data_IF_149764311713
#
_entry.id   IF_149764311713
#
_cell.length_a   1.000
_cell.length_b   1.000
_cell.length_c   1.000
_cell.angle_alpha   90.00
_cell.angle_beta   90.00
_cell.angle_gamma   90.00
#
_symmetry.space_group_name_H-M   'P 1'
#
loop_
_entity.id
_entity.type
_entity.pdbx_description
1 polymer ?
#
# COMPACT_ATOMS: atom_id res chain seq x y z
N UNK A 1 19.42 -10.25 2.22
CA UNK A 1 18.63 -10.34 0.68
C UNK A 1 17.21 -10.55 1.11
N UNK A 2 16.37 -10.20 0.47
CA UNK A 2 14.63 -10.16 0.77
C UNK A 2 13.69 -11.19 0.44
N UNK A 3 13.28 -12.33 0.74
CA UNK A 3 12.87 -13.84 0.65
C UNK A 3 12.31 -13.53 -0.52
N UNK A 4 11.51 -14.43 -1.92
CA UNK A 4 10.73 -14.75 -2.39
C UNK A 4 9.03 -14.70 -2.13
N UNK A 5 8.94 -14.39 -0.70
CA UNK A 5 7.46 -14.40 -0.52
C UNK A 5 7.50 -12.79 -0.10
N UNK A 6 8.36 -11.84 0.68
CA UNK A 6 8.51 -10.50 0.93
C UNK A 6 7.81 -10.05 -0.66
N UNK A 7 9.15 -10.24 -2.10
CA UNK A 7 8.65 -9.71 -3.37
C UNK A 7 7.24 -10.22 -3.75
N UNK A 8 6.95 -11.39 -3.49
CA UNK A 8 5.43 -10.98 -3.82
C UNK A 8 4.46 -10.30 -3.48
N UNK A 9 4.52 -10.33 -1.94
CA UNK A 9 3.86 -9.52 -1.16
C UNK A 9 3.93 -7.94 -1.43
N UNK A 10 5.23 -7.77 -1.36
CA UNK A 10 5.56 -6.10 -2.14
C UNK A 10 4.63 -5.93 -3.64
N UNK A 11 4.90 -6.59 -4.72
CA UNK A 11 3.95 -6.03 -5.92
C UNK A 11 2.72 -6.21 -5.77
N UNK A 12 2.00 -7.25 -5.01
CA UNK A 12 0.40 -7.01 -4.63
C UNK A 12 -0.05 -5.88 -3.79
N UNK A 13 1.16 -5.58 -2.90
CA UNK A 13 0.99 -4.40 -2.34
C UNK A 13 0.71 -2.87 -2.99
N UNK A 14 1.65 -3.12 -3.69
CA UNK A 14 2.19 -2.16 -4.44
C UNK A 14 0.78 -1.96 -5.92
N UNK A 15 0.43 -2.68 -6.43
CA UNK A 15 -1.07 -2.64 -6.83
C UNK A 15 -2.33 -2.52 -6.44
N UNK A 16 -2.50 -3.00 -4.93
CA UNK A 16 -3.38 -2.46 -3.57
C UNK A 16 -3.46 -0.50 -3.36
N UNK A 17 -2.28 -0.65 -3.05
CA UNK A 17 -1.90 1.32 -2.84
C UNK A 17 -1.57 2.14 -4.01
N UNK A 18 -1.68 1.61 -5.38
CA UNK A 18 -2.25 2.19 -6.39
C UNK A 18 -3.97 2.52 -6.39
N UNK A 19 -4.72 1.37 -5.99
CA UNK A 19 -5.85 0.91 -6.08
C UNK A 19 -6.07 2.06 -5.45
N UNK A 20 -5.98 1.97 -3.69
CA UNK A 20 -5.97 2.87 -2.81
C UNK A 20 -5.97 4.10 -2.76
N UNK A 21 -5.34 4.95 -3.57
CA UNK A 21 -4.92 6.17 -3.82
C UNK A 21 -6.20 7.06 -4.83
N UNK A 22 -7.03 7.98 -3.75
CA UNK A 22 -7.83 8.85 -4.40
C UNK A 22 -7.75 9.12 -6.14
N UNK A 23 -8.78 8.94 -6.75
CA UNK A 23 -8.60 9.40 -8.35
C UNK A 23 -9.04 10.83 -8.02
N UNK A 24 -8.25 11.31 -8.63
CA UNK A 24 -7.12 13.07 -8.65
C UNK A 24 -8.18 13.79 -9.97
N UNK A 25 -7.88 13.16 -11.02
CA UNK A 25 -8.40 13.89 -12.31
C UNK A 25 -9.30 14.85 -12.51
N UNK A 26 -10.23 14.84 -11.60
CA UNK A 26 -11.75 15.73 -11.64
C UNK A 26 -11.75 16.19 -10.16
N UNK A 27 -10.49 16.39 -9.61
CA UNK A 27 -10.39 17.75 -8.19
C UNK A 27 -9.57 18.93 -8.71
N UNK A 28 -9.80 19.68 -8.02
CA UNK A 28 -9.06 20.73 -7.70
C UNK A 28 -7.30 20.64 -7.76
N UNK A 29 -7.07 21.94 -7.99
CA UNK A 29 -5.17 21.73 -7.20
C UNK A 29 -4.97 21.26 -6.09
N UNK A 30 -5.84 22.62 -5.63
CA UNK A 30 -5.77 22.33 -4.37
C UNK A 30 -6.04 21.29 -3.54
N UNK A 31 -7.49 20.38 -3.62
CA UNK A 31 -7.86 19.60 -2.89
C UNK A 31 -6.81 18.66 -3.05
N UNK A 32 -6.43 18.39 -4.66
CA UNK A 32 -5.13 17.43 -5.15
C UNK A 32 -3.95 17.40 -3.81
N UNK A 33 -3.53 18.64 -3.70
CA UNK A 33 -2.26 18.98 -2.86
C UNK A 33 -2.46 18.38 -1.15
N UNK A 34 -3.58 18.87 -0.93
CA UNK A 34 -4.20 18.50 0.14
C UNK A 34 -4.44 17.17 1.44
N UNK A 35 -4.37 16.34 -0.11
CA UNK A 35 -4.98 15.16 -0.34
C UNK A 35 -3.55 14.24 -0.05
N UNK A 36 -2.91 15.19 -1.13
CA UNK A 36 -1.25 14.37 -0.96
C UNK A 36 -0.37 14.56 -0.12
N UNK A 37 -0.89 16.19 0.81
CA UNK A 37 0.19 16.18 2.05
C UNK A 37 -0.30 15.48 3.27
N UNK A 38 -1.69 15.25 3.48
CA UNK A 38 -1.94 14.57 4.64
C UNK A 38 -2.11 12.90 4.05
N UNK A 39 -1.80 12.33 3.32
CA UNK A 39 -1.38 11.22 2.85
C UNK A 39 0.23 10.92 2.91
N UNK A 40 1.56 11.68 2.81
CA UNK A 40 2.64 11.63 3.36
C UNK A 40 2.95 11.66 4.62
N UNK A 41 2.04 12.75 5.47
CA UNK A 41 2.08 13.19 6.81
C UNK A 41 2.09 11.65 7.48
N UNK A 42 0.67 11.46 7.15
CA UNK A 42 -0.10 10.76 7.66
C UNK A 42 0.92 9.25 7.83
N UNK A 43 1.47 8.72 6.51
CA UNK A 43 2.48 7.91 6.64
C UNK A 43 3.76 7.71 7.56
N UNK A 44 4.01 9.22 7.60
CA UNK A 44 5.30 9.85 8.56
C UNK A 44 5.25 9.48 10.07
N UNK A 45 4.08 9.88 10.34
CA UNK A 45 3.29 9.99 11.74
C UNK A 45 2.75 8.81 12.19
N UNK A 46 2.40 7.85 11.45
CA UNK A 46 1.35 6.97 11.79
C UNK A 46 0.45 7.03 12.30
N UNK A 47 -0.88 7.86 11.11
CA UNK A 47 -2.24 8.57 11.02
C UNK A 47 -3.05 7.26 11.17
N UNK A 48 -3.93 6.89 11.81
CA UNK A 48 -4.65 5.67 11.80
C UNK A 48 -5.44 5.34 10.58
N UNK A 49 -5.86 7.09 10.07
CA UNK A 49 -7.01 6.66 8.86
C UNK A 49 -5.81 6.43 7.55
N UNK A 50 -4.99 6.55 7.54
CA UNK A 50 -3.66 6.03 6.66
C UNK A 50 -3.54 4.80 6.64
N UNK A 51 -3.00 4.90 8.09
CA UNK A 51 -2.42 3.38 7.90
C UNK A 51 -3.68 2.44 8.30
N UNK A 52 -4.89 2.72 8.18
CA UNK A 52 -6.25 1.95 7.73
C UNK A 52 -6.74 1.45 6.49
N UNK A 53 -5.73 2.64 5.72
CA UNK A 53 -5.56 2.15 4.25
C UNK A 53 -5.56 0.78 3.58
N UNK A 54 -4.10 0.13 4.58
CA UNK A 54 -3.74 -0.54 4.07
C UNK A 54 -4.05 -1.94 4.60
N UNK A 55 -4.89 -2.99 3.91
CA UNK A 55 -5.34 -4.26 4.25
C UNK A 55 -4.56 -4.79 4.97
N UNK A 56 -4.89 -6.10 5.46
CA UNK A 56 -4.07 -7.03 5.85
C UNK A 56 -4.45 -8.48 5.27
N UNK A 57 -3.16 -8.94 4.36
CA UNK A 57 -3.40 -9.58 2.96
C UNK A 57 -3.82 -11.10 3.15
N UNK A 58 -3.63 -11.37 4.56
CA UNK A 58 -4.05 -12.98 4.93
C UNK A 58 -5.25 -13.15 6.13
N UNK A 59 -5.67 -11.92 6.99
CA UNK A 59 -6.37 -11.79 7.86
C UNK A 59 -7.92 -12.46 6.99
N UNK A 60 -8.46 -13.52 7.50
CA UNK A 60 -9.47 -14.31 6.47
C UNK A 60 -10.42 -13.36 5.96
N UNK A 61 -10.92 -12.26 6.86
CA UNK A 61 -12.22 -11.38 5.98
C UNK A 61 -11.42 -10.67 5.20
N UNK A 62 -9.93 -10.17 4.63
CA UNK A 62 -9.58 -9.71 3.36
C UNK A 62 -9.03 -10.38 2.97
N UNK A 63 -8.97 -11.48 2.84
CA UNK A 63 -8.12 -12.95 1.95
C UNK A 63 -9.23 -13.22 0.98
N UNK A 64 -8.96 -12.10 -0.28
CA UNK A 64 -9.72 -12.88 -1.36
C UNK A 64 -9.37 -14.33 -1.96
N UNK A 65 -8.14 -15.15 -1.25
CA UNK A 65 -7.38 -16.39 -1.83
C UNK A 65 -6.99 -16.87 -0.91
N UNK A 66 -7.65 -18.13 -0.34
CA UNK A 66 -7.01 -19.23 0.89
C UNK A 66 -5.35 -18.55 1.03
N UNK A 67 -4.82 -19.23 1.91
CA UNK A 67 -3.14 -19.35 2.17
C UNK A 67 -3.01 -20.62 1.20
N UNK A 68 -3.12 -21.29 0.83
CA UNK A 68 -3.33 -22.64 0.16
C UNK A 68 -2.65 -21.85 -1.76
N UNK A 69 -3.71 -20.95 -1.79
CA UNK A 69 -4.03 -20.50 -2.77
C UNK A 69 -2.72 -19.31 -3.59
N UNK A 70 -2.45 -18.54 -2.36
CA UNK A 70 -1.12 -17.62 -2.08
C UNK A 70 0.20 -18.30 -2.14
N UNK A 71 0.38 -19.44 -1.37
CA UNK A 71 1.63 -20.12 -1.02
C UNK A 71 1.46 -21.41 -1.96
N UNK A 72 0.87 -21.32 -2.22
CA UNK A 72 1.23 -23.08 -3.29
C UNK A 72 0.81 -24.40 -2.23
N UNK A 73 1.15 -24.33 -0.97
CA UNK A 73 1.34 -24.95 0.19
C UNK A 73 0.47 -24.63 1.55
N UNK A 74 0.64 -24.96 2.47
CA UNK A 74 0.56 -24.42 3.92
C UNK A 74 1.61 -23.83 4.37
N UNK A 75 1.92 -22.55 4.08
CA UNK A 75 3.23 -21.76 4.69
C UNK A 75 3.57 -21.81 5.80
N UNK A 76 4.44 -21.79 6.31
CA UNK A 76 5.00 -21.26 7.88
C UNK A 76 4.84 -19.53 8.29
N UNK A 77 4.96 -19.75 9.36
CA UNK A 77 4.85 -18.50 9.81
C UNK A 77 5.77 -17.43 9.31
N UNK A 78 7.47 -17.08 9.36
CA UNK A 78 8.12 -16.93 8.05
C UNK A 78 8.08 -16.67 6.98
N UNK A 79 7.16 -17.70 6.13
CA UNK A 79 6.75 -16.83 4.89
C UNK A 79 5.41 -15.83 5.19
N UNK A 80 4.29 -16.06 6.10
CA UNK A 80 3.42 -15.47 6.37
C UNK A 80 4.04 -13.92 6.57
N UNK A 81 4.82 -13.58 7.57
CA UNK A 81 5.23 -12.61 8.05
C UNK A 81 6.05 -11.95 7.22
N UNK A 82 6.91 -12.92 6.05
CA UNK A 82 7.41 -12.04 5.25
C UNK A 82 6.84 -11.40 3.77
N UNK A 83 5.59 -11.80 3.56
CA UNK A 83 4.20 -11.90 2.90
C UNK A 83 3.84 -10.54 2.91
N UNK A 84 3.58 -10.67 4.60
CA UNK A 84 3.05 -9.53 4.90
C UNK A 84 3.34 -7.95 5.11
N UNK A 85 4.98 -8.14 5.97
CA UNK A 85 5.43 -7.47 5.69
C UNK A 85 6.33 -6.83 3.95
N UNK A 86 6.32 -7.41 2.98
CA UNK A 86 6.28 -7.45 2.05
C UNK A 86 5.14 -6.15 1.09
N UNK A 87 4.13 -7.08 1.27
CA UNK A 87 2.58 -6.25 1.44
C UNK A 87 2.57 -4.80 1.32
N UNK A 88 2.76 -4.90 2.88
CA UNK A 88 2.77 -3.49 3.85
C UNK A 88 3.77 -2.62 3.01
N UNK A 89 5.19 -2.81 2.71
CA UNK A 89 6.62 -1.57 2.08
C UNK A 89 5.92 -1.39 0.79
N UNK A 90 5.04 -2.22 0.22
CA UNK A 90 4.72 -2.07 -1.26
C UNK A 90 3.48 -1.46 -1.29
N UNK A 91 2.63 -1.40 -0.49
CA UNK A 91 1.39 -0.51 -0.37
C UNK A 91 1.79 0.83 0.10
N UNK A 92 2.48 1.07 1.06
CA UNK A 92 2.25 2.67 1.33
C UNK A 92 3.79 2.67 0.45
N UNK A 93 4.77 2.42 -0.05
CA UNK A 93 5.45 2.65 -0.97
C UNK A 93 4.51 3.56 -2.67
N UNK A 94 3.99 2.98 -3.12
CA UNK A 94 2.65 3.46 -4.26
C UNK A 94 2.06 4.00 -3.55
N UNK A 95 1.32 4.11 -2.26
CA UNK A 95 0.84 5.75 -1.79
C UNK A 95 1.28 6.56 -1.57
N UNK A 96 2.87 6.64 -1.44
CA UNK A 96 3.36 7.67 -1.08
C UNK A 96 3.92 8.31 -2.51
N UNK A 97 3.79 7.27 -3.33
CA UNK A 97 5.06 7.79 -4.60
C UNK A 97 3.70 8.71 -5.82
N UNK A 98 2.24 8.10 -5.51
CA UNK A 98 1.27 8.70 -5.86
C UNK A 98 1.00 9.94 -5.21
N UNK A 99 1.02 10.24 -3.99
CA UNK A 99 1.01 11.65 -3.54
C UNK A 99 2.24 12.54 -3.96
N UNK A 100 3.43 12.32 -3.98
CA UNK A 100 4.48 12.82 -4.50
C UNK A 100 4.17 13.35 -6.16
N UNK A 101 3.20 12.22 -6.96
CA UNK A 101 3.26 12.43 -7.85
C UNK A 101 1.93 13.57 -8.38
N UNK A 102 1.23 13.69 -7.26
CA UNK A 102 0.31 14.91 -7.18
C UNK A 102 1.04 16.23 -6.90
N UNK A 103 2.00 15.55 -6.28
CA UNK A 103 2.54 17.44 -5.48
C UNK A 103 3.51 17.73 -6.52
N UNK A 104 4.14 16.70 -7.35
CA UNK A 104 4.68 17.64 -8.54
C UNK A 104 4.02 17.82 -9.56
N UNK A 105 3.01 17.54 -10.13
CA UNK A 105 1.52 17.40 -10.86
C UNK A 105 1.25 19.51 -10.75
N UNK A 106 0.53 19.72 -9.21
CA UNK A 106 -0.06 20.71 -9.65
C UNK A 106 1.09 21.54 -8.00
N UNK A 107 1.78 21.01 -7.17
CA UNK A 107 3.42 22.04 -6.97
C UNK A 107 4.07 21.63 -7.52
N UNK A 108 4.83 23.33 -7.89
CA UNK A 108 5.65 23.38 -8.61
C UNK A 108 6.96 23.22 -7.85
N UNK A 109 7.11 21.72 -7.24
CA UNK A 109 8.70 20.84 -7.47
C UNK A 109 9.38 20.97 -8.70
#
# INVERSE_FOLDING_TARGET
MKSKWYKIGKTRGENSGLDAFPRTDWMKAGECLAIAQKILDGIDDGDPEVMDLCPNPLSGEWAGESLKEIFGRFPTQSMMDNYENGYRDGFFSSLASCAIGEKTRFGKL
#
